data_IF_471977554109
#
_entry.id   IF_471977554109
#
_cell.length_a   1.000
_cell.length_b   1.000
_cell.length_c   1.000
_cell.angle_alpha   90.00
_cell.angle_beta   90.00
_cell.angle_gamma   90.00
#
_symmetry.space_group_name_H-M   'P 1'
#
loop_
_entity.id
_entity.type
_entity.pdbx_description
1 polymer ?
#
# COMPACT_ATOMS: atom_id res chain seq x y z
N UNK A 1 -10.54 11.18 11.29
CA UNK A 1 -10.59 12.49 10.96
C UNK A 1 -12.03 12.73 10.72
N UNK A 2 -12.40 14.24 11.19
CA UNK A 2 -13.90 14.96 10.70
C UNK A 2 -13.66 15.57 9.26
N UNK A 3 -15.26 15.30 8.53
CA UNK A 3 -14.71 16.82 7.66
C UNK A 3 -14.12 17.66 7.52
N UNK A 4 -14.42 18.54 8.55
CA UNK A 4 -13.86 19.67 8.77
C UNK A 4 -12.52 19.45 8.67
N UNK A 5 -11.78 18.84 9.83
CA UNK A 5 -9.81 19.24 9.77
C UNK A 5 -9.73 18.33 8.52
N UNK A 6 -10.31 17.65 7.72
CA UNK A 6 -9.76 17.07 6.21
C UNK A 6 -9.91 18.46 5.22
N UNK A 7 -10.88 19.48 5.57
CA UNK A 7 -11.08 20.40 4.99
C UNK A 7 -9.83 21.70 5.00
N UNK A 8 -9.49 21.37 6.03
CA UNK A 8 -8.46 22.30 7.01
C UNK A 8 -6.79 21.34 6.01
N UNK A 9 -6.71 20.83 6.23
CA UNK A 9 -5.60 19.58 5.61
C UNK A 9 -5.40 19.85 4.18
N UNK A 10 -6.30 19.59 3.34
CA UNK A 10 -6.68 19.96 1.71
C UNK A 10 -6.31 21.43 1.80
N UNK A 11 -6.67 22.46 2.51
CA UNK A 11 -6.73 24.02 2.35
C UNK A 11 -5.12 24.17 2.39
N UNK A 12 -4.17 23.43 3.18
CA UNK A 12 -2.94 23.58 4.26
C UNK A 12 -1.72 23.13 3.11
N UNK A 13 -1.82 21.94 2.90
CA UNK A 13 -1.30 21.19 2.10
C UNK A 13 -1.88 21.22 0.29
N UNK A 14 -2.73 22.30 0.17
CA UNK A 14 -2.91 22.50 -1.29
C UNK A 14 -3.35 21.00 -2.16
N UNK A 15 -4.01 20.64 -1.68
CA UNK A 15 -4.42 19.62 -2.55
C UNK A 15 -5.48 19.96 -3.38
N UNK A 16 -5.23 19.44 -4.64
CA UNK A 16 -6.29 19.60 -5.62
C UNK A 16 -6.99 18.30 -5.94
N UNK A 17 -6.54 16.69 -5.56
CA UNK A 17 -7.26 15.95 -6.01
C UNK A 17 -7.05 14.71 -5.23
N UNK A 18 -8.10 13.80 -5.04
CA UNK A 18 -8.25 12.93 -4.26
C UNK A 18 -7.89 11.57 -5.25
N UNK A 19 -6.84 10.56 -4.81
CA UNK A 19 -7.33 9.19 -5.39
C UNK A 19 -8.21 8.08 -3.86
N UNK A 20 -9.46 8.32 -4.28
CA UNK A 20 -10.45 7.78 -3.57
C UNK A 20 -10.38 6.11 -4.09
N UNK A 21 -9.45 5.00 -3.01
CA UNK A 21 -8.93 3.41 -3.38
C UNK A 21 -9.89 2.87 -2.23
N UNK A 22 -9.80 1.60 -3.00
CA UNK A 22 -9.97 0.39 -2.52
C UNK A 22 -9.14 -1.00 -2.93
N UNK A 23 -8.66 -1.55 -2.02
CA UNK A 23 -8.52 -3.28 -2.91
C UNK A 23 -9.68 -4.38 -3.08
N UNK A 24 -9.54 -4.80 -4.32
CA UNK A 24 -10.28 -5.81 -4.95
C UNK A 24 -9.93 -7.18 -4.25
N UNK A 25 -10.16 -8.13 -4.59
CA UNK A 25 -10.33 -9.74 -3.47
C UNK A 25 -8.59 -9.87 -3.81
N UNK A 26 -7.99 -10.17 -4.75
CA UNK A 26 -6.81 -10.11 -4.97
C UNK A 26 -5.18 -9.49 -5.01
N UNK A 27 -6.56 -8.47 -3.98
CA UNK A 27 -4.99 -7.63 -3.90
C UNK A 27 -4.57 -6.82 -4.68
N UNK A 28 -4.86 -6.18 -5.74
CA UNK A 28 -4.95 -5.56 -6.29
C UNK A 28 -5.67 -3.68 -5.98
N UNK A 29 -5.24 -2.60 -5.59
CA UNK A 29 -5.82 -1.11 -5.31
C UNK A 29 -6.30 -0.77 -6.97
N UNK A 30 -7.09 -0.37 -6.47
CA UNK A 30 -8.31 0.15 -7.52
C UNK A 30 -8.63 1.57 -7.24
N UNK A 31 -8.50 2.97 -7.44
CA UNK A 31 -8.78 4.35 -7.58
C UNK A 31 -9.40 4.62 -8.55
N UNK A 32 -10.23 6.19 -8.52
CA UNK A 32 -10.82 6.96 -9.15
C UNK A 32 -9.98 8.71 -8.62
N UNK A 33 -9.70 9.17 -9.68
CA UNK A 33 -9.47 10.92 -8.97
C UNK A 33 -10.69 11.57 -8.98
N UNK A 34 -10.15 11.90 -7.81
CA UNK A 34 -11.71 12.98 -7.40
C UNK A 34 -11.29 14.38 -7.48
N UNK A 35 -11.81 15.55 -7.98
CA UNK A 35 -11.38 16.89 -7.86
C UNK A 35 -11.83 17.20 -6.08
N UNK A 36 -10.71 17.91 -6.06
CA UNK A 36 -11.15 18.37 -4.50
C UNK A 36 -12.20 19.17 -4.26
N UNK A 37 -12.79 20.10 -5.10
CA UNK A 37 -13.76 20.64 -5.27
C UNK A 37 -15.38 19.49 -4.86
N UNK A 38 -14.83 18.37 -4.84
CA UNK A 38 -15.95 16.89 -4.96
C UNK A 38 -15.97 16.49 -3.33
N UNK A 39 -15.69 17.41 -2.40
CA UNK A 39 -14.78 16.62 -1.48
C UNK A 39 -16.09 15.85 -0.71
N UNK A 40 -17.43 16.77 -0.45
CA UNK A 40 -18.46 17.02 -0.15
C UNK A 40 -19.37 15.67 -0.31
N UNK A 41 -19.79 15.59 -1.53
CA UNK A 41 -19.95 14.55 -2.36
C UNK A 41 -19.40 13.41 -1.95
N UNK A 42 -17.75 13.39 -2.08
CA UNK A 42 -17.35 12.31 -2.33
C UNK A 42 -17.36 11.31 -0.57
N UNK A 43 -17.64 12.41 0.51
CA UNK A 43 -17.92 12.04 1.82
C UNK A 43 -19.37 11.72 1.76
N UNK A 44 -20.11 11.87 1.49
CA UNK A 44 -21.45 11.73 1.32
C UNK A 44 -22.12 10.42 0.73
N UNK A 45 -21.61 9.94 -0.86
CA UNK A 45 -22.36 9.76 -1.72
C UNK A 45 -20.77 8.02 -1.90
N UNK A 46 -20.03 8.52 -1.55
CA UNK A 46 -18.78 7.75 -2.07
C UNK A 46 -18.46 8.06 -3.62
N UNK A 47 -16.89 7.41 -3.83
CA UNK A 47 -16.64 7.33 -5.19
C UNK A 47 -17.41 6.19 -5.97
N UNK A 48 -18.21 5.88 -7.02
CA UNK A 48 -19.11 5.16 -7.98
C UNK A 48 -18.06 4.11 -8.73
N UNK A 49 -18.27 3.18 -8.57
CA UNK A 49 -17.25 1.57 -9.73
C UNK A 49 -18.27 1.10 -9.97
N UNK A 50 -18.03 0.43 -11.58
CA UNK A 50 -18.87 -0.91 -11.73
C UNK A 50 -17.95 -1.71 -11.29
N UNK A 51 -18.81 -2.61 -10.30
CA UNK A 51 -18.01 -3.64 -10.02
C UNK A 51 -17.48 -4.89 -10.52
N UNK A 52 -18.46 -5.32 -12.13
CA UNK A 52 -17.85 -6.06 -12.57
C UNK A 52 -16.47 -6.00 -13.63
N UNK A 53 -16.12 -4.52 -13.50
CA UNK A 53 -15.21 -4.28 -14.27
C UNK A 53 -13.66 -3.76 -13.16
N UNK A 54 -13.94 -4.06 -11.83
CA UNK A 54 -13.03 -3.71 -10.89
C UNK A 54 -12.03 -4.89 -10.51
N UNK A 55 -11.98 -5.92 -11.57
CA UNK A 55 -11.51 -7.33 -11.36
C UNK A 55 -12.44 -8.11 -10.05
N UNK A 56 -11.77 -9.14 -9.18
CA UNK A 56 -12.53 -9.85 -8.83
C UNK A 56 -13.84 -9.28 -7.70
N UNK A 57 -14.31 -8.60 -8.01
CA UNK A 57 -15.60 -8.41 -6.94
C UNK A 57 -16.59 -9.31 -7.07
N UNK A 58 -16.66 -10.17 -7.95
CA UNK A 58 -18.12 -11.09 -7.48
C UNK A 58 -19.27 -10.57 -8.18
N UNK A 59 -19.06 -9.63 -8.94
CA UNK A 59 -20.45 -8.88 -9.87
C UNK A 59 -20.85 -8.82 -11.19
N UNK A 60 -21.36 -9.03 -11.54
CA UNK A 60 -21.92 -9.18 -12.78
C UNK A 60 -22.59 -7.83 -13.49
N UNK A 61 -22.64 -7.78 -14.73
CA UNK A 61 -22.96 -6.10 -15.65
C UNK A 61 -24.14 -5.51 -14.99
N UNK A 62 -25.27 -6.88 -14.14
CA UNK A 62 -26.88 -6.59 -14.25
C UNK A 62 -26.75 -5.68 -13.02
N UNK A 63 -25.37 -6.21 -12.05
CA UNK A 63 -25.68 -5.88 -10.14
C UNK A 63 -25.41 -4.07 -10.46
N UNK A 64 -25.98 -3.80 -9.36
CA UNK A 64 -25.92 -2.13 -9.13
C UNK A 64 -23.78 -1.95 -8.68
N UNK A 65 -23.99 -0.80 -9.40
CA UNK A 65 -22.66 -0.30 -9.20
C UNK A 65 -21.93 0.30 -7.36
N UNK A 66 -21.02 -0.36 -6.99
CA UNK A 66 -20.08 -0.12 -5.59
C UNK A 66 -19.79 1.41 -5.51
N UNK A 67 -20.00 1.74 -4.73
CA UNK A 67 -19.41 2.82 -3.84
C UNK A 67 -18.69 2.74 -2.88
N UNK A 68 -17.14 3.49 -2.98
CA UNK A 68 -15.77 3.54 -2.20
C UNK A 68 -16.22 4.84 -1.20
N UNK A 69 -16.46 4.44 0.26
CA UNK A 69 -16.88 5.44 0.80
C UNK A 69 -15.60 5.41 1.73
N UNK A 70 -15.07 6.75 1.74
CA UNK A 70 -13.93 7.03 2.06
C UNK A 70 -13.45 7.23 3.61
N UNK A 71 -12.44 6.59 4.15
CA UNK A 71 -11.71 6.29 5.57
C UNK A 71 -10.53 7.62 5.56
N UNK A 72 -11.45 8.91 6.31
CA UNK A 72 -10.52 9.61 5.98
C UNK A 72 -9.21 9.48 6.99
N UNK A 73 -9.66 8.85 8.22
CA UNK A 73 -8.34 8.13 9.13
C UNK A 73 -7.11 7.50 8.24
N UNK A 74 -7.12 7.46 6.83
CA UNK A 74 -5.90 6.92 6.23
C UNK A 74 -5.85 7.54 5.09
N UNK A 75 -6.29 9.39 5.17
CA UNK A 75 -5.57 10.31 4.46
C UNK A 75 -4.46 10.15 4.12
N UNK A 76 -3.69 10.54 2.67
CA UNK A 76 -2.48 10.45 2.61
C UNK A 76 -1.59 11.42 1.52
N UNK A 77 -1.24 12.05 1.81
CA UNK A 77 -0.89 13.71 1.08
C UNK A 77 0.31 12.38 0.39
N UNK A 78 0.59 12.46 -0.97
CA UNK A 78 1.42 12.23 -1.73
C UNK A 78 2.56 12.68 -1.65
N UNK A 79 4.12 11.87 -0.85
CA UNK A 79 5.34 13.26 -0.88
C UNK A 79 5.88 13.08 -2.05
N UNK A 80 5.37 12.42 -3.32
CA UNK A 80 5.95 12.39 -4.61
C UNK A 80 5.43 13.43 -5.75
N UNK A 81 3.92 13.67 -5.23
CA UNK A 81 2.68 14.69 -5.94
C UNK A 81 1.80 15.03 -4.54
N UNK A 82 2.59 16.09 -4.03
CA UNK A 82 1.93 17.05 -3.18
C UNK A 82 0.04 17.69 -3.10
N UNK A 83 -0.33 18.08 -4.47
CA UNK A 83 -1.19 18.37 -4.54
C UNK A 83 -2.68 16.91 -4.95
N UNK A 84 -2.04 15.71 -4.72
CA UNK A 84 -2.86 14.86 -5.00
C UNK A 84 -2.82 14.11 -3.15
N UNK A 85 -4.16 13.87 -2.99
CA UNK A 85 -4.08 12.65 -1.80
C UNK A 85 -4.66 11.41 -1.87
N UNK A 86 -4.25 10.49 -1.09
CA UNK A 86 -4.54 8.85 -1.61
C UNK A 86 -5.25 8.85 0.21
N UNK A 87 -6.52 8.18 -0.26
CA UNK A 87 -7.58 7.47 0.59
C UNK A 87 -8.34 6.65 0.45
N UNK A 88 -8.35 5.52 1.31
CA UNK A 88 -8.55 4.47 1.48
C UNK A 88 -10.02 4.27 1.82
N UNK A 89 -11.19 3.41 1.29
CA UNK A 89 -12.01 3.16 1.21
C UNK A 89 -13.00 1.94 1.81
N UNK A 90 -13.86 1.80 1.98
CA UNK A 90 -14.98 0.87 2.38
C UNK A 90 -15.89 0.04 1.12
N UNK A 91 -16.50 -0.38 0.81
CA UNK A 91 -17.01 -0.70 -1.00
C UNK A 91 -18.58 -0.74 -0.12
N UNK A 92 -19.32 -0.01 -0.38
CA UNK A 92 -20.91 -0.07 -0.24
C UNK A 92 -21.80 -0.56 -1.52
N UNK A 93 -22.82 -1.58 -1.68
CA UNK A 93 -23.83 -1.29 -2.92
C UNK A 93 -24.82 -1.55 -2.21
N UNK A 94 -25.84 -0.10 -2.74
CA UNK A 94 -26.96 0.14 -2.03
C UNK A 94 -27.00 0.41 -1.29
N UNK A 95 -26.20 1.13 -0.57
CA UNK A 95 -26.04 1.73 0.75
C UNK A 95 -25.52 0.70 1.86
N UNK A 96 -25.37 -0.50 1.65
CA UNK A 96 -24.84 -1.29 2.75
C UNK A 96 -23.27 -2.34 2.23
N UNK A 97 -22.67 -2.78 3.55
CA UNK A 97 -21.54 -2.80 3.54
C UNK A 97 -21.60 -4.15 2.29
N UNK A 98 -20.68 -4.03 1.89
CA UNK A 98 -19.90 -4.80 0.65
C UNK A 98 -19.47 -6.37 1.15
N UNK A 99 -19.82 -7.53 1.34
CA UNK A 99 -19.40 -8.63 1.89
C UNK A 99 -18.31 -9.67 1.47
N UNK A 100 -17.69 -9.08 0.52
CA UNK A 100 -16.20 -9.32 -0.33
C UNK A 100 -15.41 -7.76 -0.25
N UNK A 101 -15.89 -7.01 0.33
CA UNK A 101 -14.24 -6.11 0.23
C UNK A 101 -13.44 -6.41 1.47
N UNK A 102 -12.01 -7.05 0.93
CA UNK A 102 -11.12 -6.99 1.64
C UNK A 102 -11.17 -6.40 3.44
N UNK A 103 -11.03 -4.99 3.18
CA UNK A 103 -11.32 -3.92 3.98
C UNK A 103 -12.31 -4.23 5.12
N UNK A 104 -13.61 -4.48 4.79
CA UNK A 104 -14.54 -4.61 5.53
C UNK A 104 -14.83 -5.67 6.48
N UNK A 105 -14.14 -6.90 5.87
CA UNK A 105 -13.83 -8.17 6.26
C UNK A 105 -13.13 -7.87 7.53
N UNK A 106 -11.88 -7.51 7.51
CA UNK A 106 -10.89 -6.73 8.56
C UNK A 106 -11.02 -6.07 9.67
N UNK A 107 -12.07 -5.24 9.27
CA UNK A 107 -12.82 -3.80 10.08
C UNK A 107 -13.44 -5.33 11.33
N UNK A 108 -14.78 -6.19 10.31
CA UNK A 108 -15.47 -6.72 11.71
C UNK A 108 -14.46 -7.83 12.15
N UNK A 109 -13.43 -8.22 11.88
CA UNK A 109 -12.15 -8.46 12.86
C UNK A 109 -11.74 -8.35 13.79
N UNK A 110 -11.71 -7.06 13.29
CA UNK A 110 -11.05 -6.09 14.83
C UNK A 110 -12.19 -6.24 15.32
N UNK A 111 -12.96 -5.24 15.67
CA UNK A 111 -14.61 -5.46 16.18
C UNK A 111 -14.27 -6.58 17.08
N UNK A 112 -14.48 -7.86 16.09
CA UNK A 112 -14.50 -8.68 17.04
C UNK A 112 -13.62 -9.61 17.95
N UNK A 113 -12.64 -8.98 17.89
CA UNK A 113 -11.25 -8.87 18.74
C UNK A 113 -11.38 -7.83 20.01
N UNK A 114 -11.65 -6.51 19.58
CA UNK A 114 -12.15 -5.72 20.75
C UNK A 114 -13.54 -6.27 21.35
N UNK A 115 -14.04 -7.02 20.95
CA UNK A 115 -15.18 -7.29 21.82
C UNK A 115 -14.87 -8.65 22.95
N UNK A 116 -13.61 -8.76 22.34
CA UNK A 116 -12.97 -9.77 23.33
C UNK A 116 -12.44 -9.21 24.29
N UNK A 117 -11.97 -8.49 23.96
CA UNK A 117 -10.90 -7.12 24.95
C UNK A 117 -9.60 -7.38 24.49
N UNK A 118 -9.56 -7.29 23.04
CA UNK A 118 -8.14 -7.17 22.38
C UNK A 118 -7.86 -6.10 21.30
N UNK A 119 -7.12 -5.52 21.06
CA UNK A 119 -6.26 -4.72 20.23
C UNK A 119 -5.13 -5.54 19.22
N UNK A 120 -5.43 -5.85 18.34
CA UNK A 120 -5.00 -6.51 17.25
C UNK A 120 -3.54 -5.67 16.33
N UNK A 121 -2.59 -5.82 16.48
CA UNK A 121 -1.34 -5.23 16.35
C UNK A 121 -0.57 -6.18 15.31
N UNK A 122 0.11 -5.14 14.30
CA UNK A 122 0.46 -6.29 13.50
C UNK A 122 1.93 -5.21 12.59
N UNK A 123 3.03 -5.87 12.56
CA UNK A 123 3.99 -5.47 11.63
C UNK A 123 4.32 -6.16 10.21
N UNK A 124 4.89 -5.60 9.30
CA UNK A 124 4.94 -6.60 8.13
C UNK A 124 6.33 -5.94 8.05
N UNK A 125 6.95 -6.92 7.20
CA UNK A 125 8.35 -7.19 6.35
C UNK A 125 8.12 -7.81 4.87
N UNK A 126 8.09 -6.13 3.99
CA UNK A 126 8.02 -7.15 2.41
C UNK A 126 8.90 -6.93 1.92
N UNK A 127 9.57 -8.03 1.49
CA UNK A 127 10.77 -7.93 0.19
C UNK A 127 9.72 -7.56 -1.03
N UNK A 128 10.87 -7.04 -1.91
CA UNK A 128 10.34 -7.12 -3.11
C UNK A 128 11.91 -6.70 -4.21
N UNK A 129 11.91 -7.23 -5.15
CA UNK A 129 12.79 -6.90 -6.39
C UNK A 129 13.23 -5.70 -7.27
N UNK A 130 13.95 -5.04 -7.38
CA UNK A 130 14.14 -4.07 -8.37
C UNK A 130 14.77 -4.81 -9.85
N UNK A 131 14.14 -4.52 -10.87
CA UNK A 131 13.97 -5.31 -11.91
C UNK A 131 14.56 -4.34 -12.86
N UNK A 132 15.59 -4.47 -14.21
CA UNK A 132 15.89 -3.78 -15.29
C UNK A 132 15.60 -4.85 -16.32
N UNK A 133 15.97 -4.83 -17.78
CA UNK A 133 15.26 -5.08 -18.73
C UNK A 133 16.73 -5.57 -19.24
N UNK A 134 17.34 -6.58 -20.07
CA UNK A 134 18.58 -6.77 -21.18
C UNK A 134 18.11 -6.25 -22.29
N UNK A 135 19.14 -6.14 -23.06
CA UNK A 135 18.90 -6.28 -24.66
C UNK A 135 17.75 -6.43 -25.48
N UNK A 136 17.42 -7.84 -25.34
CA UNK A 136 16.09 -8.33 -25.33
C UNK A 136 14.80 -8.25 -25.23
N UNK A 137 15.14 -7.43 -23.89
CA UNK A 137 13.42 -6.82 -22.96
C UNK A 137 13.15 -7.48 -21.96
N UNK A 138 13.94 -8.37 -21.81
CA UNK A 138 13.03 -9.47 -20.39
C UNK A 138 13.92 -8.98 -19.27
N UNK A 139 12.76 -9.34 -18.33
CA UNK A 139 13.03 -8.93 -16.97
C UNK A 139 14.51 -9.57 -16.40
N UNK A 140 14.96 -8.99 -15.89
CA UNK A 140 16.54 -8.83 -15.69
C UNK A 140 16.97 -8.83 -13.96
N UNK A 141 17.55 -9.02 -13.07
CA UNK A 141 17.62 -8.24 -11.84
C UNK A 141 18.59 -6.75 -12.34
N UNK A 142 18.16 -5.78 -11.43
CA UNK A 142 18.35 -4.61 -12.15
C UNK A 142 19.77 -4.04 -11.96
N UNK A 143 20.60 -4.55 -11.33
CA UNK A 143 21.91 -4.28 -10.83
C UNK A 143 22.92 -5.58 -11.32
N UNK A 144 23.72 -5.39 -13.01
CA UNK A 144 24.33 -6.38 -13.51
C UNK A 144 25.45 -6.54 -12.60
N UNK A 145 26.48 -6.15 -11.51
CA UNK A 145 27.22 -6.24 -10.45
C UNK A 145 26.69 -6.83 -9.48
N UNK A 146 25.44 -6.85 -8.72
CA UNK A 146 25.24 -7.99 -7.62
C UNK A 146 24.91 -9.63 -8.45
N UNK A 147 25.90 -10.23 -8.46
CA UNK A 147 26.43 -11.55 -8.64
C UNK A 147 26.82 -12.38 -7.55
N UNK A 148 26.55 -12.10 -6.14
CA UNK A 148 26.96 -12.63 -5.01
C UNK A 148 25.48 -14.30 -4.99
N UNK A 149 26.08 -15.57 -4.77
CA UNK A 149 25.79 -16.31 -4.35
C UNK A 149 24.46 -15.85 -3.47
N UNK A 150 25.21 -15.44 -2.51
CA UNK A 150 24.47 -15.27 -1.05
C UNK A 150 24.58 -13.45 -0.87
N UNK A 151 23.86 -13.03 -1.47
CA UNK A 151 23.92 -11.34 -1.51
C UNK A 151 23.32 -10.93 -0.22
N UNK A 152 22.36 -11.77 0.84
CA UNK A 152 22.01 -11.00 2.21
C UNK A 152 22.78 -10.22 2.69
N UNK A 153 22.60 -8.92 2.83
CA UNK A 153 23.40 -7.77 3.84
C UNK A 153 24.89 -7.29 3.02
N UNK A 154 24.54 -7.78 1.88
CA UNK A 154 25.64 -6.90 1.21
C UNK A 154 25.71 -5.87 1.13
N UNK A 155 27.14 -4.50 1.60
CA UNK A 155 26.68 -3.59 1.69
C UNK A 155 27.11 -3.14 0.30
N UNK A 156 27.85 -3.43 -0.16
CA UNK A 156 28.24 -2.72 -2.11
C UNK A 156 27.13 -2.73 -2.43
N UNK A 157 26.07 -3.83 -2.54
CA UNK A 157 24.99 -4.02 -3.02
C UNK A 157 24.05 -2.54 -3.16
N UNK A 158 23.76 -2.84 -1.47
CA UNK A 158 23.46 -1.56 -0.72
C UNK A 158 23.66 -0.27 -0.93
N UNK A 159 24.76 -0.24 -1.39
CA UNK A 159 25.42 0.97 -1.54
C UNK A 159 25.08 1.58 -2.74
N UNK A 160 25.11 0.54 -3.77
CA UNK A 160 24.80 0.74 -5.33
C UNK A 160 23.35 1.47 -5.37
N UNK A 161 22.08 1.19 -4.43
CA UNK A 161 20.94 1.55 -4.23
C UNK A 161 20.49 2.05 -3.25
N UNK A 162 21.69 3.14 -2.79
CA UNK A 162 21.21 4.36 -1.49
C UNK A 162 20.24 5.18 -2.24
N UNK A 163 20.51 5.89 -3.07
CA UNK A 163 19.75 6.91 -3.86
C UNK A 163 18.23 6.62 -3.65
N UNK A 164 17.56 5.21 -4.75
CA UNK A 164 16.53 4.66 -4.02
C UNK A 164 15.86 4.70 -2.90
N UNK A 165 16.71 3.66 -1.63
CA UNK A 165 16.67 3.10 -0.12
C UNK A 165 16.40 4.61 0.67
N UNK A 166 17.56 5.50 0.52
CA UNK A 166 17.20 7.09 1.38
C UNK A 166 15.94 7.69 0.98
N UNK A 167 15.20 7.52 -0.16
CA UNK A 167 13.83 8.75 -1.04
C UNK A 167 13.39 7.45 -0.46
N UNK A 168 13.07 6.59 -0.16
CA UNK A 168 11.76 5.61 0.22
C UNK A 168 11.61 5.83 1.90
N UNK A 169 12.90 5.29 2.58
CA UNK A 169 13.09 6.24 3.86
C UNK A 169 12.51 7.47 4.39
N UNK A 170 12.93 8.23 3.38
CA UNK A 170 12.70 9.51 3.97
C UNK A 170 10.97 9.91 3.67
N UNK A 171 10.63 9.18 2.62
CA UNK A 171 9.20 9.43 2.36
C UNK A 171 8.56 8.86 3.08
N UNK A 172 8.61 7.63 3.78
CA UNK A 172 8.23 6.69 4.97
C UNK A 172 7.99 7.78 6.24
N UNK A 173 9.30 8.38 6.74
CA UNK A 173 9.52 9.02 7.93
C UNK A 173 9.05 10.33 7.77
N UNK A 174 8.39 10.83 6.66
CA UNK A 174 7.54 11.85 6.24
C UNK A 174 5.93 11.81 6.93
N UNK A 175 5.70 10.25 6.35
CA UNK A 175 4.36 9.67 6.63
C UNK A 175 4.46 9.28 8.07
N UNK A 176 5.24 9.24 9.05
CA UNK A 176 5.05 8.78 10.43
C UNK A 176 4.82 7.77 10.08
N UNK A 177 5.95 6.72 9.43
CA UNK A 177 5.79 4.98 9.64
C UNK A 177 6.85 5.00 10.37
N UNK A 178 7.53 5.53 10.66
CA UNK A 178 8.95 5.41 11.58
C UNK A 178 9.26 4.09 11.27
N UNK A 179 10.29 4.19 10.06
CA UNK A 179 11.38 2.89 9.45
C UNK A 179 12.55 2.93 10.24
N UNK A 180 12.67 1.82 10.18
CA UNK A 180 13.75 2.07 11.44
C UNK A 180 15.29 0.45 11.13
N UNK A 181 15.07 -0.29 9.76
CA UNK A 181 15.91 -0.94 8.90
C UNK A 181 15.09 -1.02 7.65
N UNK A 182 16.44 -1.39 6.81
CA UNK A 182 16.20 -1.72 5.46
C UNK A 182 17.76 -2.12 4.82
N UNK A 183 17.30 -3.71 4.10
CA UNK A 183 18.60 -4.69 4.00
C UNK A 183 18.65 -5.18 2.86
N UNK A 184 19.75 -5.27 2.03
CA UNK A 184 20.11 -6.18 0.95
C UNK A 184 19.25 -7.84 1.35
N UNK A 185 18.36 -8.07 0.63
CA UNK A 185 17.90 -9.64 0.45
C UNK A 185 18.71 -10.79 0.28
N UNK A 186 18.20 -12.14 0.18
CA UNK A 186 18.79 -13.10 -0.01
C UNK A 186 18.97 -13.62 -1.50
N UNK A 187 18.12 -12.79 -2.68
CA UNK A 187 18.39 -12.76 -3.88
C UNK A 187 18.92 -11.22 -4.76
N UNK A 188 19.61 -11.72 -5.83
CA UNK A 188 20.25 -10.46 -6.34
C UNK A 188 18.92 -9.35 -6.92
N UNK A 189 19.06 -8.07 -6.62
CA UNK A 189 18.69 -6.81 -6.40
C UNK A 189 16.72 -7.22 -5.60
N UNK A 190 17.10 -7.84 -4.53
CA UNK A 190 15.94 -7.97 -3.34
C UNK A 190 16.17 -7.20 -2.37
N UNK A 191 15.51 -6.59 -1.98
CA UNK A 191 15.11 -5.73 -1.09
C UNK A 191 14.33 -5.65 0.78
N UNK A 192 14.63 -5.37 1.68
CA UNK A 192 13.62 -5.10 2.40
C UNK A 192 13.47 -4.12 3.09
N UNK A 193 12.29 -3.47 3.99
CA UNK A 193 12.55 -2.61 4.27
C UNK A 193 11.46 -2.62 5.90
N UNK A 194 11.55 -2.50 7.08
CA UNK A 194 11.31 -2.57 8.41
C UNK A 194 11.06 -1.38 8.61
N UNK A 195 9.12 -0.85 9.31
CA UNK A 195 8.62 -0.22 9.78
C UNK A 195 7.95 -0.48 11.21
N UNK A 196 7.60 0.73 11.72
CA UNK A 196 6.73 0.75 13.59
C UNK A 196 5.52 -0.87 12.92
N UNK A 197 5.27 -1.54 13.91
CA UNK A 197 3.99 -2.09 13.73
C UNK A 197 2.63 -1.03 14.16
N UNK A 198 1.93 -1.10 14.03
CA UNK A 198 0.26 -0.41 14.25
C UNK A 198 -0.95 -1.16 14.20
N UNK A 199 -1.94 -1.27 14.73
CA UNK A 199 -3.16 -1.39 14.42
C UNK A 199 -3.22 -1.83 13.37
N UNK A 200 -3.92 -2.95 12.98
CA UNK A 200 -3.81 -3.59 11.79
C UNK A 200 -4.30 -3.32 10.65
N UNK A 201 -5.63 -2.44 10.66
CA UNK A 201 -6.41 -1.84 9.54
C UNK A 201 -5.33 -0.95 8.90
N UNK A 202 -4.53 -0.11 9.99
CA UNK A 202 -3.48 1.06 9.89
C UNK A 202 -2.62 0.25 8.96
N UNK A 203 -1.73 -0.80 9.51
CA UNK A 203 -1.26 -1.72 8.88
C UNK A 203 -1.23 -2.06 7.24
N UNK A 204 -2.40 -2.57 7.11
CA UNK A 204 -2.94 -3.03 5.35
C UNK A 204 -3.03 -1.73 4.98
N UNK A 205 -3.62 -0.79 5.35
CA UNK A 205 -3.63 0.54 4.56
C UNK A 205 -2.39 0.77 3.74
N UNK A 206 -1.18 1.21 5.05
CA UNK A 206 0.09 1.55 5.05
C UNK A 206 0.57 0.40 4.26
N UNK A 207 0.68 -0.88 4.26
CA UNK A 207 1.21 -1.77 3.42
C UNK A 207 0.78 -1.69 2.05
N UNK A 208 -0.15 -1.69 1.63
CA UNK A 208 -0.99 -1.18 0.26
C UNK A 208 -0.28 -0.02 -0.31
N UNK A 209 -0.58 1.08 0.32
CA UNK A 209 0.31 2.55 -0.35
C UNK A 209 1.71 2.32 0.00
N UNK A 210 2.60 1.35 0.47
CA UNK A 210 4.02 1.01 0.39
C UNK A 210 4.27 0.31 -0.63
N UNK A 211 3.47 -0.76 -1.15
CA UNK A 211 3.79 -1.48 -2.62
C UNK A 211 3.66 -0.72 -3.33
N UNK A 212 2.48 0.47 -3.47
CA UNK A 212 2.18 1.67 -4.85
C UNK A 212 3.69 2.53 -4.85
N UNK A 213 3.93 2.99 -3.40
CA UNK A 213 4.93 3.85 -3.31
C UNK A 213 6.22 3.36 -4.25
N UNK A 214 6.52 1.97 -3.83
CA UNK A 214 7.71 1.65 -3.98
C UNK A 214 7.94 1.32 -5.73
N UNK A 215 6.98 0.63 -6.09
CA UNK A 215 6.80 0.85 -7.80
C UNK A 215 6.69 2.33 -8.70
N UNK A 216 5.84 3.05 -7.95
CA UNK A 216 6.43 4.23 -8.61
C UNK A 216 7.47 4.57 -8.68
N UNK A 217 8.40 4.53 -7.70
CA UNK A 217 9.68 4.89 -7.46
C UNK A 217 10.50 4.48 -8.24
N UNK A 218 10.37 3.09 -8.31
CA UNK A 218 11.25 2.22 -9.09
C UNK A 218 10.84 2.84 -10.88
N UNK A 219 9.84 2.86 -11.38
CA UNK A 219 9.35 3.32 -12.82
C UNK A 219 9.61 4.65 -12.81
N UNK A 220 9.93 5.44 -12.30
CA UNK A 220 10.58 7.09 -12.23
C UNK A 220 12.34 6.95 -12.80
N UNK A 221 12.91 5.62 -12.33
CA UNK A 221 14.17 5.09 -12.59
C UNK A 221 14.29 4.12 -13.61
N UNK A 222 13.26 3.94 -14.24
CA UNK A 222 13.15 3.14 -15.54
C UNK A 222 13.15 1.65 -15.20
N UNK A 223 13.01 0.98 -13.85
CA UNK A 223 12.95 -0.21 -12.87
C UNK A 223 11.64 -0.51 -12.97
N UNK A 224 11.34 -1.66 -12.37
CA UNK A 224 10.20 -2.68 -12.08
C UNK A 224 10.56 -2.78 -10.84
N UNK A 225 9.72 -2.66 -9.75
CA UNK A 225 10.00 -2.91 -8.47
C UNK A 225 8.36 -4.40 -8.82
N UNK A 226 8.92 -5.52 -8.42
CA UNK A 226 7.60 -6.62 -8.12
C UNK A 226 7.98 -7.06 -6.56
N UNK A 227 6.94 -7.38 -6.42
CA UNK A 227 6.72 -7.90 -4.75
C UNK A 227 6.17 -9.73 -5.43
N UNK A 228 6.49 -10.14 -6.53
CA UNK A 228 6.27 -11.62 -7.16
C UNK A 228 6.65 -12.38 -5.97
N UNK A 229 5.89 -13.66 -5.16
CA UNK A 229 6.92 -14.26 -4.41
C UNK A 229 7.95 -15.12 -5.25
N UNK A 230 7.86 -15.59 -6.37
CA UNK A 230 9.49 -16.22 -6.58
C UNK A 230 9.14 -15.90 -8.49
N UNK A 231 9.60 -14.41 -8.63
CA UNK A 231 9.65 -14.01 -10.26
C UNK A 231 11.13 -14.89 -10.75
N UNK A 232 11.90 -15.58 -10.50
CA UNK A 232 12.80 -16.21 -11.02
C UNK A 232 12.75 -17.42 -10.47
N UNK A 233 13.06 -18.27 -11.50
CA UNK A 233 13.18 -19.98 -10.75
C UNK A 233 14.48 -20.21 -9.75
N UNK A 234 15.77 -19.49 -9.93
CA UNK A 234 16.62 -20.08 -9.82
C UNK A 234 17.51 -18.82 -8.80
N UNK A 235 15.92 -17.67 -8.13
CA UNK A 235 16.73 -16.83 -7.14
C UNK A 235 15.65 -17.20 -5.71
N UNK A 236 16.47 -16.94 -4.69
CA UNK A 236 15.03 -16.80 -3.70
C UNK A 236 14.16 -16.15 -3.54
N UNK A 237 13.14 -16.16 -3.40
CA UNK A 237 11.78 -16.27 -3.56
C UNK A 237 11.67 -14.67 -2.49
N UNK A 238 10.61 -13.72 -2.36
CA UNK A 238 10.20 -12.66 -1.94
C UNK A 238 8.88 -12.99 -0.81
N UNK A 239 9.28 -13.09 0.32
CA UNK A 239 8.13 -13.44 1.41
C UNK A 239 7.72 -11.78 1.88
N UNK A 240 6.67 -11.97 3.13
CA UNK A 240 5.94 -11.12 3.27
C UNK A 240 5.63 -11.53 4.53
N UNK A 241 6.29 -11.48 5.55
CA UNK A 241 6.62 -12.01 7.22
C UNK A 241 5.46 -10.48 7.84
N UNK A 242 4.61 -11.41 8.70
CA UNK A 242 3.56 -10.93 9.04
C UNK A 242 3.50 -10.78 10.73
N UNK A 243 4.20 -10.15 11.86
CA UNK A 243 4.20 -10.40 13.14
C UNK A 243 2.73 -9.68 13.49
N UNK A 244 2.78 -10.40 14.47
CA UNK A 244 1.07 -10.32 15.27
C UNK A 244 1.05 -10.13 16.43
N UNK A 245 0.30 -9.32 16.97
CA UNK A 245 0.53 -9.42 18.59
C UNK A 245 -1.22 -8.82 19.04
N UNK A 246 -1.78 -9.12 20.17
CA UNK A 246 -2.90 -9.01 21.07
C UNK A 246 -2.40 -8.75 22.04
N UNK A 247 -2.95 -6.72 21.93
CA UNK A 247 -3.24 -6.07 23.46
C UNK A 247 -3.88 -6.38 23.97
N UNK A 248 -4.32 -6.01 25.14
CA UNK A 248 -5.46 -5.93 26.20
C UNK A 248 -5.66 -4.15 26.02
N UNK A 249 -7.07 -4.38 25.15
CA UNK A 249 -7.72 -2.53 25.62
C UNK A 249 -7.39 -1.68 26.10
N UNK A 250 -6.99 -2.10 28.03
CA UNK A 250 -6.61 -1.07 29.10
C UNK A 250 -5.13 -0.69 28.87
N UNK A 251 -4.05 -1.04 28.01
CA UNK A 251 -3.22 -0.55 27.91
C UNK A 251 -2.53 0.42 27.03
#
# INVERSE_FOLDING_TARGET
MTLDEVRVLVAESKVEFFLSSFVEMSGAPKAKLVPASNLEEMADEGAGFAGFAAGNMGQDPHDSDMANMPDFNSLTVLPWSRNISWVAGNIEVEGEPFAYCPRTILQRQLERARGMGFLFNVGVEAEFMLLGRDEAGKYVPSDPLDTLEKPCYDLLTLNRNLDFMTLLIRYMQELGWDPYANDHEDANCQFEINWRYAEALRTADRHTFFRWMVKVLAEERSLLATFMPKPFDNLTGSGAHYHMSLWDTDN
#
